data_IF_863384296796
#
_entry.id   IF_863384296796
#
_cell.length_a   1.000
_cell.length_b   1.000
_cell.length_c   1.000
_cell.angle_alpha   90.00
_cell.angle_beta   90.00
_cell.angle_gamma   90.00
#
_symmetry.space_group_name_H-M   'P 1'
#
loop_
_entity.id
_entity.type
_entity.pdbx_description
1 polymer ?
#
# COMPACT_ATOMS: atom_id res chain seq x y z
N UNK A 1 9.96 -1.23 -27.81
CA UNK A 1 9.17 -0.24 -27.39
C UNK A 1 8.01 -1.20 -26.56
N UNK A 2 8.49 -1.70 -25.04
CA UNK A 2 7.74 -1.96 -24.24
C UNK A 2 6.31 -1.64 -24.20
N UNK A 3 5.78 -2.98 -24.42
CA UNK A 3 3.76 -2.35 -24.74
C UNK A 3 3.74 -2.68 -23.25
N UNK A 4 2.94 -1.69 -22.79
CA UNK A 4 2.97 -1.22 -20.95
C UNK A 4 1.51 -1.88 -20.93
N UNK A 5 0.29 -2.40 -22.11
CA UNK A 5 -1.16 -3.00 -22.09
C UNK A 5 -1.02 -4.42 -21.90
N UNK A 6 -0.01 -5.50 -21.88
CA UNK A 6 -0.05 -6.67 -21.11
C UNK A 6 0.35 -7.02 -20.47
N UNK A 7 0.92 -6.23 -18.97
CA UNK A 7 1.49 -6.32 -17.78
C UNK A 7 -0.07 -5.36 -17.14
N UNK A 8 -0.89 -5.44 -17.40
CA UNK A 8 -2.27 -5.45 -16.42
C UNK A 8 -2.35 -6.96 -15.88
N UNK A 9 -1.10 -7.14 -14.95
CA UNK A 9 -1.41 -7.57 -13.58
C UNK A 9 -2.17 -6.90 -12.74
N UNK A 10 -3.58 -7.66 -12.59
CA UNK A 10 -4.94 -7.46 -11.60
C UNK A 10 -4.03 -6.87 -10.99
N UNK A 11 -4.88 -5.44 -10.00
CA UNK A 11 -4.72 -4.85 -9.21
C UNK A 11 -4.74 -5.87 -7.98
N UNK A 12 -3.54 -5.81 -6.90
CA UNK A 12 -4.08 -6.63 -6.33
C UNK A 12 -4.05 -5.97 -4.67
N UNK A 13 -4.63 -6.40 -3.49
CA UNK A 13 -4.83 -5.53 -2.14
C UNK A 13 -3.17 -6.21 -1.36
N UNK A 14 -2.53 -5.52 -0.62
CA UNK A 14 -1.67 -6.18 0.60
C UNK A 14 -1.83 -5.21 1.59
N UNK A 15 -1.40 -5.97 2.42
CA UNK A 15 -1.53 -5.37 3.70
C UNK A 15 0.24 -4.90 4.33
N UNK A 16 0.37 -4.00 4.16
CA UNK A 16 1.68 -3.36 4.73
C UNK A 16 1.78 -2.99 6.20
N UNK A 17 2.42 -3.76 7.09
CA UNK A 17 2.54 -3.58 8.41
C UNK A 17 3.68 -2.08 8.48
N UNK A 18 3.16 -1.47 8.97
CA UNK A 18 4.31 -0.15 9.66
C UNK A 18 4.30 0.24 11.29
N UNK A 19 4.68 -0.74 12.15
CA UNK A 19 4.34 -0.48 13.54
C UNK A 19 5.18 0.62 13.74
N UNK A 20 4.26 1.37 14.39
CA UNK A 20 4.49 2.99 14.66
C UNK A 20 3.71 3.28 16.15
N UNK A 21 4.32 3.81 17.35
CA UNK A 21 3.64 4.43 18.15
C UNK A 21 2.77 6.06 17.84
N UNK A 22 3.35 6.75 16.75
CA UNK A 22 2.82 7.94 16.11
C UNK A 22 2.50 7.90 14.88
N UNK A 23 0.88 7.25 15.05
CA UNK A 23 0.21 7.12 13.76
C UNK A 23 0.03 7.96 12.96
N UNK A 24 -0.36 9.23 13.21
CA UNK A 24 -0.53 10.65 12.28
C UNK A 24 0.79 10.73 11.88
N UNK A 25 1.71 11.21 12.50
CA UNK A 25 3.26 11.69 11.41
C UNK A 25 3.44 10.44 10.77
N UNK A 26 3.31 9.06 10.64
CA UNK A 26 3.28 8.14 10.17
C UNK A 26 2.54 7.69 8.52
N UNK A 27 1.38 8.25 9.12
CA UNK A 27 0.38 8.04 8.14
C UNK A 27 0.93 9.38 6.80
N UNK A 28 0.81 10.92 7.48
CA UNK A 28 1.56 11.78 6.82
C UNK A 28 3.13 11.24 5.96
N UNK A 29 3.58 10.67 6.36
CA UNK A 29 4.98 10.75 5.52
C UNK A 29 4.78 9.32 4.86
N UNK A 30 3.70 8.47 4.76
CA UNK A 30 3.50 7.12 3.71
C UNK A 30 2.61 7.70 3.04
N UNK A 31 1.37 9.02 2.72
CA UNK A 31 0.50 9.51 2.31
C UNK A 31 1.64 10.05 1.03
N UNK A 32 1.93 11.35 1.91
CA UNK A 32 3.56 11.79 0.50
C UNK A 32 4.39 10.65 -0.16
N UNK A 33 4.54 9.82 0.59
CA UNK A 33 5.81 9.12 -0.22
C UNK A 33 4.72 8.60 -1.41
N UNK A 34 3.58 7.91 -1.07
CA UNK A 34 2.67 7.34 -2.08
C UNK A 34 2.04 8.41 -3.02
N UNK A 35 1.75 9.40 -2.68
CA UNK A 35 1.52 10.54 -3.98
C UNK A 35 2.71 10.89 -4.52
N UNK A 36 3.86 10.82 -3.91
CA UNK A 36 5.52 10.96 -5.06
C UNK A 36 5.57 10.17 -5.63
N UNK A 37 5.15 8.66 -5.41
CA UNK A 37 5.54 7.68 -6.39
C UNK A 37 4.59 7.61 -7.53
N UNK A 38 3.32 7.77 -6.83
CA UNK A 38 1.87 8.11 -8.14
C UNK A 38 1.69 8.92 -8.62
N UNK A 39 2.32 10.06 -8.68
CA UNK A 39 2.60 11.25 -9.72
C UNK A 39 2.83 11.07 -10.87
N UNK A 40 3.69 10.49 -11.67
CA UNK A 40 3.84 10.04 -12.66
C UNK A 40 2.93 9.13 -13.65
N UNK A 41 2.39 8.66 -12.64
CA UNK A 41 1.54 7.59 -13.07
C UNK A 41 -0.15 8.40 -12.75
N UNK A 42 -1.18 8.10 -13.23
CA UNK A 42 -2.48 8.63 -13.18
C UNK A 42 -2.79 7.63 -12.17
N UNK A 43 -3.72 8.72 -11.59
CA UNK A 43 -4.26 8.26 -9.99
C UNK A 43 -5.39 7.64 -9.87
N UNK A 44 -6.20 7.30 -10.78
CA UNK A 44 -6.92 6.61 -10.98
C UNK A 44 -6.63 4.97 -10.57
N UNK A 45 -5.31 4.57 -10.45
CA UNK A 45 -4.92 3.32 -10.30
C UNK A 45 -4.91 2.64 -8.98
N UNK A 46 -4.87 3.24 -7.98
CA UNK A 46 -4.34 2.76 -6.40
C UNK A 46 -5.41 3.69 -5.76
N UNK A 47 -5.64 2.86 -4.37
CA UNK A 47 -6.74 3.06 -3.63
C UNK A 47 -5.78 2.62 -2.24
N UNK A 48 -6.36 3.14 -1.02
CA UNK A 48 -5.47 2.69 0.06
C UNK A 48 -5.94 3.27 1.28
N UNK A 49 -5.79 2.54 2.57
CA UNK A 49 -6.28 2.56 3.62
C UNK A 49 -5.32 2.52 4.54
N UNK A 50 -5.47 3.33 6.35
CA UNK A 50 -4.94 3.06 6.84
C UNK A 50 -6.17 2.25 8.30
N UNK A 51 -5.57 0.65 8.98
CA UNK A 51 -5.94 -0.05 10.11
C UNK A 51 -5.54 0.07 11.50
N UNK A 52 -5.66 0.82 12.22
CA UNK A 52 -5.07 0.50 13.53
C UNK A 52 -5.24 -0.59 14.43
N UNK A 53 -4.34 -1.91 14.55
CA UNK A 53 -4.43 -3.06 15.57
C UNK A 53 -3.63 -3.20 16.84
N UNK A 54 -4.31 -2.93 17.49
CA UNK A 54 -2.91 -3.36 19.16
C UNK A 54 -1.84 -2.48 18.96
N UNK A 55 -1.94 -1.08 18.86
CA UNK A 55 -0.66 -0.25 18.51
C UNK A 55 0.24 -0.47 17.40
N UNK A 56 -0.50 -1.31 16.05
CA UNK A 56 0.28 -1.01 14.89
C UNK A 56 -0.67 -0.61 13.87
N UNK A 57 0.00 0.20 13.11
CA UNK A 57 -0.63 0.87 12.18
C UNK A 57 -0.60 -0.25 10.74
N UNK A 58 -1.65 -0.47 10.17
CA UNK A 58 -1.76 -1.44 8.72
C UNK A 58 -1.90 -0.58 7.81
N UNK A 59 -1.46 -0.77 6.36
CA UNK A 59 -1.90 0.13 5.38
C UNK A 59 -2.12 -1.24 4.13
N UNK A 60 -3.27 -1.08 3.95
CA UNK A 60 -3.93 -1.98 3.06
C UNK A 60 -3.88 -0.78 1.79
N UNK A 61 -3.16 -1.32 0.92
CA UNK A 61 -2.80 -0.89 -0.29
C UNK A 61 -3.11 -1.86 -1.76
N UNK A 62 -4.23 -1.53 -2.38
CA UNK A 62 -4.82 -1.90 -3.71
C UNK A 62 -3.81 -1.36 -4.97
N UNK A 63 -2.95 -2.65 -5.29
CA UNK A 63 -2.47 -1.55 -6.36
C UNK A 63 -1.57 -2.89 -6.91
N UNK A 64 -0.59 -2.75 -8.27
CA UNK A 64 -0.18 -3.42 -9.43
C UNK A 64 1.17 -3.98 -8.45
N UNK A 65 1.07 -5.57 -8.31
CA UNK A 65 2.40 -5.79 -7.52
C UNK A 65 3.97 -5.44 -7.89
N UNK A 66 4.36 -4.77 -9.03
CA UNK A 66 5.55 -4.60 -9.06
C UNK A 66 5.70 -3.12 -8.44
N UNK A 67 4.73 -2.58 -8.06
CA UNK A 67 4.54 -1.12 -7.53
C UNK A 67 5.10 -1.23 -5.82
N UNK A 68 4.84 -2.50 -5.50
CA UNK A 68 5.29 -2.79 -4.16
C UNK A 68 6.19 -2.35 -3.35
N UNK A 69 7.89 -3.12 -4.32
CA UNK A 69 9.16 -3.50 -3.95
C UNK A 69 9.42 -1.86 -3.64
N UNK A 70 9.05 -1.00 -4.66
CA UNK A 70 9.53 0.41 -4.55
C UNK A 70 8.59 1.66 -3.80
N UNK A 71 7.75 1.19 -3.34
CA UNK A 71 6.76 2.09 -2.12
C UNK A 71 7.55 1.63 -1.06
N UNK A 72 7.62 0.28 -0.81
CA UNK A 72 8.59 -0.34 0.43
C UNK A 72 9.89 0.14 0.63
N UNK A 73 10.81 0.33 -0.47
CA UNK A 73 12.40 1.16 -0.48
C UNK A 73 11.95 2.59 -0.88
N UNK A 74 10.92 3.19 -0.60
CA UNK A 74 11.16 4.58 -0.73
C UNK A 74 10.32 4.97 1.18
N UNK A 75 9.61 3.80 1.43
CA UNK A 75 9.26 4.25 2.89
C UNK A 75 10.12 3.82 4.24
N UNK A 76 11.33 2.78 3.54
CA UNK A 76 12.62 2.45 4.61
C UNK A 76 13.51 3.55 4.18
N UNK A 77 13.74 4.05 3.33
CA UNK A 77 14.71 5.44 3.29
C UNK A 77 14.12 6.85 4.13
N UNK A 78 12.71 6.76 4.58
CA UNK A 78 12.30 7.55 5.10
C UNK A 78 12.36 7.32 6.82
N UNK A 79 13.24 6.41 6.90
CA UNK A 79 13.46 5.70 8.59
C UNK A 79 12.08 4.60 8.75
N UNK A 80 10.63 4.40 7.80
CA UNK A 80 9.69 3.72 8.49
C UNK A 80 10.27 2.23 8.53
N UNK A 81 10.05 1.99 9.44
CA UNK A 81 10.18 -0.01 9.64
C UNK A 81 8.87 -0.37 9.06
N UNK A 82 8.97 -1.54 8.36
CA UNK A 82 8.13 -2.36 7.45
C UNK A 82 8.74 -3.75 8.32
N UNK A 83 7.22 -4.02 8.94
CA UNK A 83 8.00 -5.60 9.76
C UNK A 83 7.02 -6.32 8.16
N UNK A 84 5.92 -6.30 7.99
CA UNK A 84 5.39 -7.36 7.20
C UNK A 84 4.80 -7.30 6.52
N UNK A 85 4.95 -7.55 5.47
CA UNK A 85 4.07 -7.32 3.62
C UNK A 85 3.19 -8.57 3.38
N UNK A 86 1.56 -8.81 3.52
CA UNK A 86 1.13 -9.89 2.78
C UNK A 86 0.38 -8.94 1.97
N UNK A 87 0.17 -10.26 0.81
CA UNK A 87 -0.62 -10.55 -0.44
C UNK A 87 -2.32 -11.02 0.23
N UNK A 88 -3.18 -10.09 0.38
CA UNK A 88 -4.47 -10.70 0.58
C UNK A 88 -5.36 -10.95 -0.42
N UNK A 89 -5.31 -12.56 -0.28
CA UNK A 89 -5.85 -13.28 -1.27
C UNK A 89 -7.72 -13.24 -1.11
N UNK A 90 -8.34 -13.21 -1.67
CA UNK A 90 -9.95 -13.43 -1.59
C UNK A 90 -10.55 -14.53 -0.99
N UNK A 91 -10.31 -15.19 -0.22
CA UNK A 91 -9.91 -16.04 0.94
C UNK A 91 -9.74 -15.78 2.31
N UNK A 92 -9.27 -14.58 2.23
CA UNK A 92 -8.85 -13.88 3.68
C UNK A 92 -10.27 -12.89 4.14
N UNK A 93 -11.23 -14.02 4.51
CA UNK A 93 -12.52 -13.65 5.44
C UNK A 93 -11.89 -11.76 6.24
N UNK A 94 -10.91 -10.70 5.62
CA UNK A 94 -10.59 -10.03 6.65
C UNK A 94 -11.19 -8.29 5.84
N UNK A 95 -11.63 -8.98 4.83
CA UNK A 95 -11.98 -8.06 3.69
C UNK A 95 -14.20 -8.09 3.79
N UNK A 96 -14.71 -8.58 4.28
CA UNK A 96 -15.99 -8.29 4.60
C UNK A 96 -16.59 -6.64 3.99
N UNK A 97 -17.18 -6.39 2.94
CA UNK A 97 -18.13 -5.54 1.87
C UNK A 97 -17.72 -3.76 1.90
N UNK A 98 -16.59 -3.19 3.16
CA UNK A 98 -16.57 -1.77 2.84
C UNK A 98 -15.62 -1.41 1.82
N UNK A 99 -14.19 -2.80 1.66
CA UNK A 99 -13.75 -1.82 0.88
C UNK A 99 -13.47 -1.61 -0.56
N UNK A 100 -14.26 -2.07 -1.26
CA UNK A 100 -14.85 -1.53 -2.17
C UNK A 100 -15.89 -1.04 -3.45
N UNK A 101 -16.42 -0.25 -2.41
CA UNK A 101 -18.05 0.78 -2.60
C UNK A 101 -16.76 1.73 -3.17
#
# INVERSE_FOLDING_TARGET
MIDYREYADEEKVFMINIGALDWYKVRKIVIKTIEKLIKPYSPKYYSYTFVDVDNVTVLLFKANPQFIPDLIRALCKKNLAIYEVKLVEERDNLLNEDFIS
#
